data_IF_874960329205
#
_entry.id   IF_874960329205
#
_cell.length_a   1.000
_cell.length_b   1.000
_cell.length_c   1.000
_cell.angle_alpha   90.00
_cell.angle_beta   90.00
_cell.angle_gamma   90.00
#
_symmetry.space_group_name_H-M   'P 1'
#
loop_
_entity.id
_entity.type
_entity.pdbx_description
1 polymer ?
#
# COMPACT_ATOMS: atom_id res chain seq x y z
N UNK A 1 5.54 11.71 20.61
CA UNK A 1 4.49 11.08 19.01
C UNK A 1 4.75 9.49 19.28
N UNK A 2 5.72 8.47 19.52
CA UNK A 2 6.11 7.26 19.17
C UNK A 2 5.03 6.42 20.54
N UNK A 3 4.97 7.17 21.56
CA UNK A 3 4.57 6.99 22.69
C UNK A 3 3.11 7.33 22.98
N UNK A 4 2.70 7.73 22.15
CA UNK A 4 1.16 8.06 21.90
C UNK A 4 -0.01 7.24 21.30
N UNK A 5 1.02 6.85 19.88
CA UNK A 5 0.63 5.81 19.19
C UNK A 5 0.70 4.37 19.61
N UNK A 6 1.80 3.68 21.03
CA UNK A 6 1.91 2.94 21.57
C UNK A 6 0.90 2.69 23.18
N UNK A 7 0.39 3.43 23.29
CA UNK A 7 0.18 3.94 24.90
C UNK A 7 -1.44 3.00 24.69
N UNK A 8 -1.84 2.49 26.09
CA UNK A 8 -3.14 2.11 26.00
C UNK A 8 -4.27 3.31 26.61
N UNK A 9 -4.56 4.06 25.58
CA UNK A 9 -5.25 5.49 25.64
C UNK A 9 -6.44 4.85 24.78
N UNK A 10 -7.85 4.93 25.48
CA UNK A 10 -8.90 4.53 24.47
C UNK A 10 -9.33 5.47 23.74
N UNK A 11 -9.06 6.46 23.87
CA UNK A 11 -9.71 8.40 22.87
C UNK A 11 -8.48 8.59 22.45
N UNK A 12 -7.39 7.73 21.55
CA UNK A 12 -6.19 8.32 20.70
C UNK A 12 -7.10 9.08 20.02
N UNK A 13 -7.60 8.55 18.71
CA UNK A 13 -8.91 9.02 17.67
C UNK A 13 -9.01 10.36 17.85
N UNK A 14 -9.75 10.72 19.23
CA UNK A 14 -10.35 11.89 19.66
C UNK A 14 -9.31 13.10 19.92
N UNK A 15 -7.87 12.29 20.36
CA UNK A 15 -6.93 13.00 20.35
C UNK A 15 -5.80 13.44 19.20
N UNK A 16 -6.03 12.65 18.26
CA UNK A 16 -5.48 13.15 17.05
C UNK A 16 -6.42 13.48 16.22
N UNK A 17 -7.43 13.78 16.20
CA UNK A 17 -8.51 14.46 15.46
C UNK A 17 -8.13 16.02 15.91
N UNK A 18 -8.44 16.17 17.26
CA UNK A 18 -8.10 17.45 17.95
C UNK A 18 -6.71 18.07 17.41
N UNK A 19 -5.99 17.81 17.44
CA UNK A 19 -4.34 18.17 16.96
C UNK A 19 -4.56 18.18 15.08
N UNK A 20 -4.92 17.58 14.74
CA UNK A 20 -5.33 17.98 12.81
C UNK A 20 -6.63 19.14 12.76
N UNK A 21 -7.11 19.49 13.99
CA UNK A 21 -7.35 21.44 13.79
C UNK A 21 -6.88 22.14 13.15
N UNK A 22 -5.43 21.97 14.02
CA UNK A 22 -4.29 22.74 13.89
C UNK A 22 -3.63 22.82 13.41
N UNK A 23 -3.20 21.93 12.93
CA UNK A 23 -2.28 21.04 12.37
C UNK A 23 -2.57 20.86 10.80
N UNK A 24 -3.99 20.76 10.12
CA UNK A 24 -4.26 20.77 8.41
C UNK A 24 -3.74 19.56 8.16
N UNK A 25 -3.37 18.83 9.04
CA UNK A 25 -2.50 16.89 8.21
C UNK A 25 -3.63 15.96 7.57
N UNK A 26 -5.56 16.79 7.81
CA UNK A 26 -6.65 16.25 6.83
C UNK A 26 -6.51 14.21 7.20
N UNK A 27 -6.38 13.84 8.39
CA UNK A 27 -6.27 12.64 8.68
C UNK A 27 -7.94 12.14 8.81
N UNK A 28 -9.08 12.98 8.43
CA UNK A 28 -10.40 12.29 8.02
C UNK A 28 -10.26 12.11 6.74
N UNK A 29 -9.53 12.41 5.72
CA UNK A 29 -8.90 12.16 4.34
C UNK A 29 -9.52 10.05 3.69
N UNK A 30 -10.56 10.42 3.12
CA UNK A 30 -10.78 9.09 2.66
C UNK A 30 -9.91 8.30 2.11
N UNK A 31 -9.41 6.94 2.48
CA UNK A 31 -8.13 6.60 1.86
C UNK A 31 -8.31 6.26 0.85
N UNK A 32 -7.91 6.85 -0.42
CA UNK A 32 -8.19 6.91 -1.58
C UNK A 32 -8.22 5.34 -2.23
N UNK A 33 -8.46 4.37 -2.51
CA UNK A 33 -8.97 2.84 -3.49
C UNK A 33 -8.00 3.39 -4.79
N UNK A 34 -7.09 3.09 -4.78
CA UNK A 34 -6.99 3.73 -5.95
C UNK A 34 -7.03 2.54 -6.33
N UNK A 35 -8.11 2.53 -7.86
CA UNK A 35 -9.21 1.44 -8.36
C UNK A 35 -7.72 0.68 -9.23
N UNK A 36 -6.90 -0.43 -9.27
CA UNK A 36 -6.34 -1.58 -10.02
C UNK A 36 -7.28 -1.27 -11.11
N UNK A 37 -6.64 -0.38 -12.40
CA UNK A 37 -6.89 -0.44 -13.78
C UNK A 37 -6.66 -2.27 -14.46
N UNK A 38 -7.45 -2.69 -14.94
CA UNK A 38 -7.61 -4.32 -15.99
C UNK A 38 -5.97 -4.70 -16.21
N UNK A 39 -5.08 -3.60 -16.76
CA UNK A 39 -4.32 -3.53 -17.28
C UNK A 39 -2.95 -3.74 -15.89
N UNK A 40 -3.40 -3.03 -14.66
CA UNK A 40 -2.34 -3.30 -13.59
C UNK A 40 -2.66 -5.02 -12.75
N UNK A 41 -3.91 -5.02 -12.70
CA UNK A 41 -4.28 -6.54 -12.23
C UNK A 41 -3.84 -7.78 -13.03
N UNK A 42 -3.58 -7.65 -14.91
CA UNK A 42 -3.30 -8.71 -14.87
C UNK A 42 -1.30 -8.46 -15.13
N UNK A 43 -0.78 -7.49 -14.88
CA UNK A 43 0.37 -7.31 -14.61
C UNK A 43 0.92 -7.79 -13.10
N UNK A 44 0.07 -7.76 -12.34
CA UNK A 44 0.24 -8.63 -10.77
C UNK A 44 -0.10 -10.21 -11.26
N UNK A 45 -0.83 -10.45 -11.79
CA UNK A 45 -0.83 -11.78 -12.01
C UNK A 45 -0.39 -12.34 -12.83
N UNK A 46 0.50 -11.93 -14.26
CA UNK A 46 1.39 -12.32 -14.34
C UNK A 46 2.56 -12.58 -13.87
N UNK A 47 3.13 -11.37 -12.92
CA UNK A 47 4.07 -11.65 -12.62
C UNK A 47 4.19 -12.59 -11.29
N UNK A 48 2.73 -13.14 -10.88
CA UNK A 48 2.79 -14.04 -9.49
C UNK A 48 2.66 -15.08 -10.30
N UNK A 49 2.17 -15.39 -11.56
CA UNK A 49 2.86 -16.67 -12.54
C UNK A 49 4.22 -16.84 -12.72
N UNK A 50 5.10 -15.71 -13.29
CA UNK A 50 6.56 -15.39 -13.54
C UNK A 50 7.32 -16.27 -11.93
N UNK A 51 6.90 -15.88 -10.61
CA UNK A 51 7.41 -16.02 -9.51
C UNK A 51 7.41 -17.68 -9.69
N UNK A 52 5.64 -17.99 -9.69
CA UNK A 52 5.46 -19.53 -9.64
C UNK A 52 6.33 -20.55 -10.46
N UNK A 53 6.24 -19.71 -11.60
CA UNK A 53 7.47 -20.47 -13.00
C UNK A 53 8.94 -20.48 -12.74
N UNK A 54 9.51 -19.53 -11.80
CA UNK A 54 10.72 -19.48 -11.44
C UNK A 54 11.63 -18.35 -12.28
N UNK A 55 10.52 -17.58 -13.09
CA UNK A 55 11.49 -16.72 -13.83
C UNK A 55 11.60 -15.54 -13.15
N UNK A 56 12.52 -15.25 -12.38
CA UNK A 56 13.32 -14.05 -12.01
C UNK A 56 13.27 -12.87 -12.73
N UNK A 57 13.50 -13.32 -13.61
CA UNK A 57 14.20 -11.75 -14.49
C UNK A 57 12.34 -11.21 -15.17
N UNK A 58 11.36 -11.91 -15.64
CA UNK A 58 10.45 -11.65 -16.16
C UNK A 58 9.55 -11.16 -14.80
N UNK A 59 9.51 -11.52 -13.93
CA UNK A 59 9.36 -10.63 -12.29
C UNK A 59 9.32 -9.59 -12.45
N UNK A 60 10.87 -9.12 -12.54
CA UNK A 60 11.37 -7.88 -12.02
C UNK A 60 10.82 -6.54 -12.69
N UNK A 61 11.40 -7.51 -14.27
CA UNK A 61 10.55 -6.28 -15.85
C UNK A 61 9.54 -6.49 -15.11
N UNK A 62 8.27 -6.89 -15.07
CA UNK A 62 7.07 -6.86 -14.44
C UNK A 62 7.06 -5.58 -13.22
N UNK A 63 8.07 -5.84 -12.30
CA UNK A 63 8.18 -4.75 -11.03
C UNK A 63 8.09 -3.66 -11.59
N UNK A 64 8.87 -3.26 -12.75
CA UNK A 64 9.72 -1.88 -12.62
C UNK A 64 8.65 -1.48 -14.11
N UNK A 65 7.53 -1.82 -14.63
CA UNK A 65 6.07 -1.71 -15.53
C UNK A 65 5.39 -1.18 -14.11
N UNK A 66 4.76 -2.07 -13.20
CA UNK A 66 3.92 -1.56 -11.91
C UNK A 66 4.82 -0.20 -11.13
N UNK A 67 5.73 -0.28 -11.12
CA UNK A 67 6.06 1.17 -10.42
C UNK A 67 6.20 2.38 -11.23
N UNK A 68 6.55 2.35 -12.83
CA UNK A 68 6.51 2.85 -13.82
C UNK A 68 4.60 3.71 -14.09
N UNK A 69 3.71 2.85 -13.42
CA UNK A 69 2.11 3.26 -13.23
C UNK A 69 2.27 3.51 -12.36
N UNK A 70 3.25 3.92 -11.42
CA UNK A 70 3.02 4.66 -10.00
C UNK A 70 2.65 3.53 -9.19
N UNK A 71 2.35 2.07 -9.08
CA UNK A 71 2.25 0.94 -8.05
C UNK A 71 3.09 0.05 -7.92
N UNK A 72 3.28 0.47 -6.56
CA UNK A 72 4.66 0.16 -6.00
C UNK A 72 4.15 -1.30 -5.19
N UNK A 73 4.40 -2.40 -5.36
CA UNK A 73 4.04 -3.54 -5.07
C UNK A 73 5.17 -4.75 -4.33
N UNK A 74 4.52 -5.26 -2.90
CA UNK A 74 5.31 -5.72 -2.11
C UNK A 74 4.70 -7.24 -1.89
N UNK A 75 5.84 -8.20 -1.67
CA UNK A 75 5.60 -9.54 -1.38
C UNK A 75 5.37 -9.98 0.18
N UNK A 76 4.57 -10.18 0.70
CA UNK A 76 4.37 -10.76 2.33
C UNK A 76 4.29 -11.84 1.97
N UNK A 77 4.12 -12.40 3.67
CA UNK A 77 3.57 -14.40 3.77
C UNK A 77 2.22 -14.45 3.22
N UNK A 78 1.08 -13.08 3.40
CA UNK A 78 -0.72 -13.47 3.01
C UNK A 78 -0.61 -13.11 1.58
N UNK A 79 0.41 -12.97 0.97
CA UNK A 79 -0.10 -12.56 -1.10
C UNK A 79 1.17 -11.30 -1.15
N UNK A 80 0.57 -10.65 -2.53
CA UNK A 80 1.09 -9.79 -3.03
C UNK A 80 0.32 -8.39 -2.51
N UNK A 81 0.64 -7.49 -1.52
CA UNK A 81 0.50 -6.14 -1.41
C UNK A 81 0.89 -4.98 -2.65
N UNK A 82 0.08 -4.49 -2.84
CA UNK A 82 0.29 -3.13 -3.49
C UNK A 82 -0.33 -2.09 -3.02
N UNK A 83 0.58 -0.56 -3.52
CA UNK A 83 0.25 0.63 -2.83
C UNK A 83 0.35 1.64 -3.85
#
# INVERSE_FOLDING_TARGET
>A
MREIEKSELTNKRELFMFADQVLALDLDRPIAVRELTEQMQTLIDERAKARSEKRWADSDSLRVQLESLGLHVKDTSDGQIWT
#
